data_IF_015698933272
#
_entry.id   IF_015698933272
#
_cell.length_a   1.000
_cell.length_b   1.000
_cell.length_c   1.000
_cell.angle_alpha   90.00
_cell.angle_beta   90.00
_cell.angle_gamma   90.00
#
_symmetry.space_group_name_H-M   'P 1'
#
loop_
_entity.id
_entity.type
_entity.pdbx_description
1 polymer ?
#
# COMPACT_ATOMS: atom_id res chain seq x y z
N UNK A 1 6.58 -0.33 -2.24
CA UNK A 1 5.67 -0.52 -2.89
C UNK A 1 5.09 -1.35 -3.67
N UNK A 2 5.90 -2.33 -4.29
CA UNK A 2 6.06 -3.52 -4.19
C UNK A 2 5.14 -4.41 -4.00
N UNK A 3 4.75 -4.63 -2.72
CA UNK A 3 3.31 -5.08 -2.11
C UNK A 3 2.22 -4.79 -2.19
N UNK A 4 1.60 -3.26 -2.45
CA UNK A 4 0.97 -2.72 -2.78
C UNK A 4 -0.04 -3.65 -3.39
N UNK A 5 -1.31 -4.17 -3.45
CA UNK A 5 -2.09 -5.20 -4.00
C UNK A 5 -2.86 -4.17 -5.15
N UNK A 6 -2.42 -4.46 -6.27
CA UNK A 6 -3.68 -3.63 -7.53
C UNK A 6 -4.27 -4.07 -7.99
N UNK A 7 -5.46 -4.21 -8.49
CA UNK A 7 -6.40 -4.78 -9.02
C UNK A 7 -6.19 -5.16 -10.56
N UNK A 8 -6.44 -6.66 -11.11
CA UNK A 8 -6.45 -7.25 -12.05
C UNK A 8 -7.28 -5.95 -13.21
N UNK A 9 -8.02 -5.03 -12.83
CA UNK A 9 -8.96 -4.18 -13.54
C UNK A 9 -8.03 -2.94 -13.78
N UNK A 10 -7.32 -2.56 -13.17
CA UNK A 10 -6.03 -1.70 -13.05
C UNK A 10 -4.85 -2.01 -13.72
N UNK A 11 -4.54 -3.24 -13.53
CA UNK A 11 -3.84 -3.60 -14.40
C UNK A 11 -3.60 -3.99 -16.03
N UNK A 12 -4.95 -4.37 -16.69
CA UNK A 12 -5.47 -3.73 -18.20
C UNK A 12 -5.81 -2.73 -18.43
N UNK A 13 -5.91 -1.32 -17.66
CA UNK A 13 -6.25 0.17 -18.13
C UNK A 13 -4.79 0.60 -18.12
N UNK A 14 -3.47 0.09 -17.22
CA UNK A 14 -2.55 1.18 -17.04
C UNK A 14 -1.44 -0.62 -17.28
N UNK A 15 0.02 -0.37 -18.08
CA UNK A 15 0.59 -1.05 -18.76
C UNK A 15 1.57 -0.80 -17.73
N UNK A 16 1.97 0.31 -17.27
CA UNK A 16 3.02 1.10 -16.31
C UNK A 16 2.75 0.49 -14.92
N UNK A 17 3.53 -0.07 -13.88
CA UNK A 17 3.25 -0.82 -13.00
C UNK A 17 3.60 0.93 -11.73
N UNK A 18 4.34 1.44 -11.78
CA UNK A 18 4.55 2.64 -11.05
C UNK A 18 3.37 3.48 -11.42
N UNK A 19 2.38 3.65 -12.75
CA UNK A 19 1.17 4.53 -12.66
C UNK A 19 0.53 4.06 -11.92
N UNK A 20 -0.13 2.48 -12.03
CA UNK A 20 -0.67 1.56 -11.41
C UNK A 20 -0.72 2.09 -9.54
N UNK A 21 0.49 2.11 -8.92
CA UNK A 21 1.66 2.06 -7.78
C UNK A 21 0.80 3.49 -7.33
N UNK A 22 1.04 4.46 -8.08
CA UNK A 22 0.84 5.90 -8.05
C UNK A 22 -1.12 5.63 -7.10
N UNK A 23 -1.71 5.05 -8.10
CA UNK A 23 -3.28 5.78 -8.30
C UNK A 23 -3.42 4.57 -6.78
N UNK A 24 -3.18 3.35 -6.68
CA UNK A 24 -3.04 2.61 -4.91
C UNK A 24 -2.63 3.74 -4.13
N UNK A 25 -1.29 4.78 -3.76
CA UNK A 25 -1.46 5.55 -3.36
C UNK A 25 -1.89 7.12 -2.84
N UNK A 26 -2.87 6.95 -3.92
CA UNK A 26 -3.08 8.30 -4.06
C UNK A 26 -4.46 8.78 -4.70
N UNK A 27 -4.90 7.38 -5.31
CA UNK A 27 -5.98 7.90 -5.93
C UNK A 27 -7.56 8.19 -4.86
N UNK A 28 -7.28 7.37 -3.60
CA UNK A 28 -8.22 7.44 -2.73
C UNK A 28 -9.90 6.86 -3.36
N UNK A 29 -10.70 6.57 -2.43
CA UNK A 29 -11.89 5.97 -2.42
C UNK A 29 -11.95 5.18 -2.55
N UNK A 30 -11.22 4.12 -2.20
CA UNK A 30 -11.11 2.31 -1.93
C UNK A 30 -12.09 1.91 -1.17
N UNK A 31 -12.10 2.81 -0.28
CA UNK A 31 -12.66 2.44 1.08
C UNK A 31 -12.41 0.79 2.22
N UNK A 32 -11.30 0.60 1.76
CA UNK A 32 -10.44 -0.52 2.28
C UNK A 32 -10.18 -0.09 3.67
N UNK A 33 -9.85 -0.75 4.63
CA UNK A 33 -8.90 -0.85 5.89
C UNK A 33 -7.64 -1.00 5.38
N UNK A 34 -6.91 -0.19 6.47
CA UNK A 34 -5.64 0.39 6.70
C UNK A 34 -5.60 -0.06 8.25
N UNK A 35 -4.83 -1.10 8.86
CA UNK A 35 -4.40 -1.58 10.32
C UNK A 35 -2.77 -2.08 10.48
N UNK A 36 -2.53 -1.94 11.45
CA UNK A 36 -1.48 -3.08 12.19
C UNK A 36 -1.87 -4.09 12.55
N UNK A 37 -0.70 -4.65 12.61
CA UNK A 37 -1.04 -6.18 13.78
C UNK A 37 0.57 -6.55 14.28
N UNK A 38 0.73 -6.91 15.31
CA UNK A 38 1.91 -7.94 15.74
C UNK A 38 2.27 -8.61 14.87
N UNK A 39 3.65 -8.97 14.64
CA UNK A 39 4.24 -9.84 14.23
C UNK A 39 3.72 -11.27 14.47
N UNK A 40 3.46 -11.34 15.32
CA UNK A 40 3.63 -12.97 16.06
C UNK A 40 1.81 -13.52 16.12
N UNK A 41 0.82 -12.51 15.49
CA UNK A 41 -0.36 -12.25 15.06
C UNK A 41 -0.72 -12.56 14.05
N UNK A 42 0.35 -12.10 12.74
CA UNK A 42 0.42 -12.30 11.16
C UNK A 42 -0.46 -13.66 10.48
N UNK A 43 0.27 -14.72 10.82
CA UNK A 43 0.19 -15.78 10.49
C UNK A 43 -1.10 -16.27 10.45
N UNK A 44 -2.12 -16.26 11.97
CA UNK A 44 -3.67 -16.67 12.32
C UNK A 44 -3.79 -15.20 11.89
N UNK A 45 -3.96 -14.01 10.99
CA UNK A 45 -5.05 -13.56 10.84
C UNK A 45 -4.57 -13.57 9.52
N UNK A 46 -4.19 -13.62 8.63
CA UNK A 46 -4.02 -14.58 7.11
C UNK A 46 -4.47 -15.40 6.46
N UNK A 47 -4.68 -16.72 8.04
CA UNK A 47 -5.63 -17.38 8.00
C UNK A 47 -7.39 -17.27 7.69
N UNK A 48 -7.53 -16.10 8.99
CA UNK A 48 -8.97 -15.55 9.20
C UNK A 48 -9.88 -15.00 8.19
N UNK A 49 -8.15 -14.12 7.39
CA UNK A 49 -8.77 -13.44 6.56
C UNK A 49 -8.09 -13.53 4.93
N UNK A 50 -8.03 -14.38 4.47
CA UNK A 50 -7.44 -14.50 3.29
C UNK A 50 -6.82 -13.22 2.31
N UNK A 51 -7.66 -12.61 2.04
CA UNK A 51 -7.63 -11.32 1.08
C UNK A 51 -6.69 -10.31 1.62
N UNK A 52 -6.19 -10.25 2.81
CA UNK A 52 -5.73 -9.23 3.42
C UNK A 52 -4.12 -9.71 2.53
N UNK A 53 -3.38 -7.72 2.44
CA UNK A 53 -2.12 -8.04 2.31
C UNK A 53 -0.75 -7.06 3.24
N UNK A 54 -0.20 -7.80 3.20
CA UNK A 54 1.28 -7.08 4.23
C UNK A 54 1.75 -6.36 3.40
N UNK A 55 1.40 -5.13 3.36
CA UNK A 55 2.31 -3.74 2.55
C UNK A 55 3.02 -3.25 3.32
N UNK A 56 3.74 -3.55 4.59
CA UNK A 56 4.43 -2.48 5.38
C UNK A 56 4.88 -3.32 6.59
N UNK A 57 6.00 -2.10 7.07
CA UNK A 57 5.90 -2.83 8.89
C UNK A 57 6.26 -1.41 9.38
N UNK A 58 6.15 -1.48 11.21
CA UNK A 58 5.90 -0.43 11.65
C UNK A 58 7.43 -0.52 12.08
N UNK A 59 7.94 0.70 12.12
CA UNK A 59 9.49 0.61 12.73
C UNK A 59 9.49 2.11 13.92
N UNK A 60 10.79 2.61 14.51
CA UNK A 60 10.70 3.57 15.37
C UNK A 60 10.58 4.65 14.68
N UNK A 61 10.43 4.88 13.55
CA UNK A 61 10.48 6.45 12.74
C UNK A 61 9.31 6.84 12.87
N UNK A 62 9.37 8.31 13.07
CA UNK A 62 7.99 8.78 12.91
C UNK A 62 7.77 10.00 11.66
N UNK A 63 8.56 8.66 10.68
CA UNK A 63 8.17 8.83 9.06
C UNK A 63 7.70 7.83 8.51
N UNK A 64 6.61 8.13 7.48
CA UNK A 64 6.04 7.36 6.56
C UNK A 64 7.37 7.00 5.83
N UNK A 65 7.74 5.70 5.08
CA UNK A 65 8.10 5.68 4.15
C UNK A 65 8.22 4.81 2.90
N UNK A 66 8.41 4.80 1.79
CA UNK A 66 7.85 4.35 0.64
C UNK A 66 8.86 3.58 -0.09
N UNK A 67 9.18 2.49 -0.95
CA UNK A 67 10.46 1.63 -1.51
C UNK A 67 9.85 1.66 -2.67
N UNK A 68 10.39 1.51 -4.11
CA UNK A 68 10.33 0.87 -4.95
C UNK A 68 11.17 0.12 -5.97
N UNK A 69 11.17 -1.03 -6.15
CA UNK A 69 12.64 -1.90 -6.01
C UNK A 69 13.67 -1.74 -5.26
N UNK A 70 13.25 -1.79 -3.79
CA UNK A 70 14.52 -1.58 -2.77
C UNK A 70 14.91 -0.07 -2.67
N UNK A 71 14.39 1.00 -3.93
CA UNK A 71 15.33 2.58 -3.39
C UNK A 71 14.10 3.26 -3.01
N UNK A 72 14.03 3.90 -2.13
CA UNK A 72 13.49 5.03 -1.18
C UNK A 72 13.08 5.94 -1.92
N UNK A 73 11.61 6.56 -2.09
CA UNK A 73 11.30 7.18 -2.97
C UNK A 73 10.66 8.47 -2.33
N UNK A 74 11.06 9.68 -2.97
CA UNK A 74 10.22 11.01 -2.12
C UNK A 74 8.71 11.08 -1.83
N UNK A 75 8.15 11.45 -0.97
CA UNK A 75 6.48 11.93 -1.03
C UNK A 75 6.59 13.06 -1.37
N UNK A 76 5.80 12.60 -2.73
CA UNK A 76 5.14 13.93 -3.44
C UNK A 76 3.81 14.77 -3.76
N UNK A 77 3.13 13.36 -2.76
CA UNK A 77 1.57 13.76 -2.98
C UNK A 77 0.89 13.75 -1.32
N UNK A 78 0.34 14.38 -1.29
CA UNK A 78 -0.27 14.20 0.49
C UNK A 78 -1.41 14.31 0.55
N UNK A 79 -2.05 13.32 -0.43
CA UNK A 79 -4.05 12.81 -0.45
C UNK A 79 -4.53 13.68 -0.40
N UNK A 80 -5.79 13.59 -0.63
CA UNK A 80 -7.04 14.55 -1.15
C UNK A 80 -7.45 15.64 -0.22
N UNK A 81 -7.40 17.32 -0.67
CA UNK A 81 -7.60 18.02 0.61
C UNK A 81 -8.59 18.88 0.05
N UNK A 82 -9.46 19.09 1.27
CA UNK A 82 -10.73 20.10 0.05
C UNK A 82 -10.58 21.36 -0.10
N UNK A 83 -9.23 22.38 0.88
CA UNK A 83 -9.17 23.74 0.28
C UNK A 83 -7.55 23.47 0.56
#
# INVERSE_FOLDING_TARGET
MDKIPVSSSLKKVFREDKKQLNLALFGAEDYELIFTVPHSKAKLLKKLVPHISYIGKIDSSEKVKYFYDGKEQKIKYSGYKHF
#
